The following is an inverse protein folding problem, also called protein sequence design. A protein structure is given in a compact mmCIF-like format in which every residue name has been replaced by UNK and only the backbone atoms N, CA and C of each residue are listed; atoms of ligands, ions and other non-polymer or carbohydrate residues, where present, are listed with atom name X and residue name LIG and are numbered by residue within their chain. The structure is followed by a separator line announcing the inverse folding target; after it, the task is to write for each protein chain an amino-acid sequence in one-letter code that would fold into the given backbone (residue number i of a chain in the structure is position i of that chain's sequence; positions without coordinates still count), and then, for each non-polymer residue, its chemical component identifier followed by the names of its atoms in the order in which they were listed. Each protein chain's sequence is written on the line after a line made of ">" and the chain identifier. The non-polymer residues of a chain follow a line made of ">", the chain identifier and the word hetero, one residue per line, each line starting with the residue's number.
data_IF_985864048549
#
_entry.id   IF_985864048549
#
_cell.length_a   1.000
_cell.length_b   1.000
_cell.length_c   1.000
_cell.angle_alpha   90.00
_cell.angle_beta   90.00
_cell.angle_gamma   90.00
#
_symmetry.space_group_name_H-M   'P 1'
#
loop_
_entity.id
_entity.type
_entity.pdbx_description
1 polymer ?
#
# COMPACT_ATOMS: atom_id res chain seq x y z
N UNK A 1 -6.95 36.45 5.35
CA UNK A 1 -7.12 34.86 4.45
C UNK A 1 -5.50 34.93 3.77
N UNK A 2 -4.67 35.69 3.14
CA UNK A 2 -4.10 35.22 2.12
C UNK A 2 -2.84 34.09 3.14
N UNK A 3 -2.62 34.86 4.47
CA UNK A 3 -1.39 33.96 5.05
C UNK A 3 -1.68 33.13 5.54
N UNK A 4 -2.50 32.94 6.26
CA UNK A 4 -3.46 31.36 6.53
C UNK A 4 -3.56 30.22 5.80
N UNK A 5 -3.31 30.96 4.60
CA UNK A 5 -3.83 29.47 3.08
C UNK A 5 -2.10 29.30 3.13
N UNK A 6 -1.04 30.26 2.82
CA UNK A 6 -0.25 30.20 2.87
C UNK A 6 0.45 29.08 4.20
N UNK A 7 0.43 29.75 5.32
CA UNK A 7 0.65 28.40 6.04
C UNK A 7 0.17 26.90 6.06
N UNK A 8 -1.07 26.79 5.85
CA UNK A 8 -1.58 25.74 5.56
C UNK A 8 -0.69 24.82 3.97
N UNK A 9 -0.68 25.52 2.87
CA UNK A 9 0.34 25.19 2.22
C UNK A 9 1.64 24.58 2.69
N UNK A 10 2.00 25.71 3.53
CA UNK A 10 3.47 24.97 3.96
C UNK A 10 3.36 23.87 4.39
N UNK A 11 2.23 23.56 5.51
CA UNK A 11 2.08 22.48 6.43
C UNK A 11 2.23 21.39 5.45
N UNK A 12 1.31 21.39 4.76
CA UNK A 12 0.63 20.07 3.61
C UNK A 12 2.16 19.75 2.92
N UNK A 13 2.76 20.18 2.58
CA UNK A 13 4.17 20.31 1.64
C UNK A 13 5.80 19.97 2.57
N UNK A 14 5.16 20.09 3.58
CA UNK A 14 6.33 19.47 4.76
C UNK A 14 5.86 18.24 4.81
N UNK A 15 4.35 18.12 5.43
CA UNK A 15 3.94 16.35 5.49
C UNK A 15 3.94 15.69 4.49
N UNK A 16 3.85 15.52 3.57
CA UNK A 16 3.98 15.36 2.07
C UNK A 16 5.46 14.98 1.59
N UNK A 17 6.20 15.99 1.75
CA UNK A 17 7.42 15.80 1.79
C UNK A 17 8.47 14.86 2.69
N UNK A 18 7.92 14.61 4.17
CA UNK A 18 8.44 13.52 5.09
C UNK A 18 7.70 12.10 4.62
N UNK A 19 6.50 11.95 4.25
CA UNK A 19 5.65 10.89 3.70
C UNK A 19 7.02 10.72 2.65
N UNK A 20 7.00 11.17 1.47
CA UNK A 20 7.94 10.93 0.20
C UNK A 20 8.98 9.96 1.04
N UNK A 21 10.07 11.16 1.67
CA UNK A 21 11.70 10.43 2.34
C UNK A 21 11.22 9.44 3.02
N UNK A 22 10.23 8.88 3.91
CA UNK A 22 9.46 7.74 4.41
C UNK A 22 9.74 6.47 3.47
N UNK A 23 8.85 6.84 2.38
CA UNK A 23 8.76 5.53 1.34
C UNK A 23 9.88 5.39 0.88
N UNK A 24 10.44 6.45 0.18
CA UNK A 24 11.78 6.04 -0.26
C UNK A 24 12.88 5.38 0.57
N UNK A 25 13.05 5.81 1.64
CA UNK A 25 14.03 4.46 2.64
C UNK A 25 13.37 3.12 3.28
N UNK A 26 11.86 3.60 3.15
CA UNK A 26 11.52 1.87 3.01
C UNK A 26 12.05 0.83 2.25
N UNK A 27 11.30 2.25 0.62
CA UNK A 27 12.41 1.49 -0.86
C UNK A 27 13.65 1.11 -0.81
N UNK A 28 14.34 1.83 -0.30
CA UNK A 28 15.54 1.36 -0.54
C UNK A 28 16.02 0.57 0.33
N UNK A 29 15.53 0.62 1.50
CA UNK A 29 16.21 -0.56 2.68
C UNK A 29 15.75 -2.18 2.29
N UNK A 30 14.50 -2.11 1.42
CA UNK A 30 13.89 -3.21 1.23
C UNK A 30 14.37 -3.65 -0.26
N UNK A 31 14.81 -3.09 -1.13
CA UNK A 31 15.11 -3.26 -2.45
C UNK A 31 17.30 -3.89 -2.36
N UNK A 32 17.47 -3.14 -1.34
CA UNK A 32 19.02 -3.62 -0.36
C UNK A 32 18.77 -5.15 -0.16
N UNK A 33 17.52 -5.36 1.04
CA UNK A 33 17.61 -6.66 1.75
C UNK A 33 17.39 -7.62 0.40
N UNK A 34 16.50 -7.30 -0.59
CA UNK A 34 15.86 -8.60 -1.52
C UNK A 34 17.33 -8.46 -1.96
N UNK A 35 18.21 -7.76 -2.71
CA UNK A 35 19.78 -8.23 -3.01
C UNK A 35 20.60 -8.90 -2.60
N UNK A 36 20.61 -8.42 -1.38
CA UNK A 36 21.37 -8.92 -0.28
C UNK A 36 20.85 -10.46 -0.21
N UNK A 37 19.74 -10.82 -0.52
CA UNK A 37 19.12 -12.05 0.17
C UNK A 37 20.18 -13.30 -0.53
N UNK A 38 20.09 -14.79 0.11
CA UNK A 38 20.95 -15.43 0.29
C UNK A 38 20.56 -16.62 -0.84
N UNK A 39 19.13 -16.25 -0.91
CA UNK A 39 17.97 -17.15 -2.09
C UNK A 39 18.72 -16.51 -3.38
N UNK A 40 18.85 -16.94 -4.80
CA UNK A 40 19.36 -16.45 -5.93
C UNK A 40 17.89 -16.21 -6.23
N UNK A 41 16.17 -16.95 -5.89
CA UNK A 41 15.20 -16.64 -6.84
C UNK A 41 15.04 -14.78 -6.18
N UNK A 42 15.05 -14.57 -5.08
CA UNK A 42 14.62 -13.70 -4.27
C UNK A 42 15.87 -12.29 -4.70
N UNK A 43 17.32 -12.71 -5.02
CA UNK A 43 18.36 -12.04 -5.44
C UNK A 43 18.43 -11.04 -6.66
N UNK A 44 18.11 -12.73 -7.42
CA UNK A 44 18.32 -12.42 -9.11
C UNK A 44 17.01 -11.47 -9.53
N UNK A 45 15.44 -11.58 -8.78
CA UNK A 45 14.43 -11.10 -9.55
C UNK A 45 14.13 -9.95 -8.00
N UNK A 46 15.24 -8.88 -7.75
CA UNK A 46 14.68 -8.32 -6.35
C UNK A 46 13.95 -7.50 -7.09
N UNK A 47 14.06 -6.52 -7.89
CA UNK A 47 13.05 -5.32 -8.92
C UNK A 47 11.81 -6.09 -8.83
N UNK A 48 11.41 -7.26 -9.47
CA UNK A 48 10.52 -7.75 -9.68
C UNK A 48 9.78 -8.10 -8.48
N UNK A 49 10.45 -8.38 -7.14
CA UNK A 49 9.62 -8.85 -6.03
C UNK A 49 9.53 -7.83 -5.02
N UNK A 50 10.27 -6.96 -5.63
CA UNK A 50 10.13 -5.76 -4.43
C UNK A 50 8.66 -4.71 -4.89
N UNK A 51 9.00 -4.65 -6.27
CA UNK A 51 7.59 -4.40 -6.86
C UNK A 51 6.06 -4.69 -6.96
N UNK A 52 6.18 -6.52 -6.90
CA UNK A 52 5.21 -6.47 -6.55
C UNK A 52 4.80 -6.55 -5.13
N UNK A 53 5.49 -6.86 -4.47
CA UNK A 53 5.03 -6.74 -2.69
C UNK A 53 4.84 -5.61 -2.28
N UNK A 54 5.51 -3.95 -3.05
CA UNK A 54 5.18 -2.61 -2.74
C UNK A 54 3.96 -2.26 -3.23
N UNK A 55 2.78 -2.99 -4.17
CA UNK A 55 2.11 -2.57 -5.17
C UNK A 55 0.75 -3.60 -4.68
N UNK A 56 0.89 -4.66 -3.90
CA UNK A 56 -0.26 -5.53 -3.00
C UNK A 56 -0.18 -4.32 -1.56
N UNK A 57 0.89 -4.03 -0.81
CA UNK A 57 0.74 -3.58 0.01
C UNK A 57 0.02 -2.40 0.17
N UNK A 58 0.08 -1.83 -1.30
CA UNK A 58 -0.58 -0.11 -1.25
C UNK A 58 -2.00 -0.90 -1.83
N UNK A 59 -2.24 -1.79 -2.43
CA UNK A 59 -3.56 -2.28 -2.98
C UNK A 59 -4.38 -2.77 -1.37
N UNK A 60 -3.58 -3.22 -0.34
CA UNK A 60 -4.19 -3.44 1.25
C UNK A 60 -4.40 -2.37 1.72
N UNK A 61 -4.04 -1.15 1.47
CA UNK A 61 -4.46 0.28 2.22
C UNK A 61 -5.47 0.87 0.79
N UNK A 62 -5.42 0.59 0.01
CA UNK A 62 -6.91 1.14 -1.08
C UNK A 62 -8.39 0.10 -0.75
N UNK A 63 -7.98 -1.11 0.02
CA UNK A 63 -9.12 -2.21 0.56
C UNK A 63 -9.42 -1.49 2.12
N UNK A 64 -8.12 -1.27 2.71
CA UNK A 64 -8.50 -0.69 4.17
C UNK A 64 -9.71 0.81 4.17
N UNK A 65 -8.95 1.63 3.26
CA UNK A 65 -9.86 2.65 3.31
C UNK A 65 -11.32 2.45 2.50
N UNK A 66 -11.31 1.44 1.63
CA UNK A 66 -12.79 0.98 1.06
C UNK A 66 -13.82 0.32 2.13
N UNK A 67 -12.92 -0.44 2.97
CA UNK A 67 -13.72 -0.96 3.80
C UNK A 67 -14.07 0.04 4.92
N UNK A 68 -13.73 1.72 5.20
CA UNK A 68 -13.71 2.46 6.39
C UNK A 68 -14.73 3.08 5.46
N UNK A 69 -15.07 3.49 4.06
CA UNK A 69 -15.49 4.33 3.80
C UNK A 69 -16.92 3.70 3.48
N UNK A 70 -17.19 2.05 3.54
CA UNK A 70 -18.30 1.61 3.36
C UNK A 70 -19.65 1.94 4.75
N UNK A 71 -18.85 2.73 5.88
CA UNK A 71 -19.54 3.11 6.59
C UNK A 71 -20.43 4.32 6.51
N UNK A 72 -19.73 5.03 5.74
CA UNK A 72 -20.62 6.30 4.77
C UNK A 72 -21.61 5.74 3.80
N UNK A 73 -21.68 4.67 3.57
CA UNK A 73 -22.64 4.19 1.90
C UNK A 73 -21.40 4.95 1.20
N UNK A 74 -20.06 4.80 0.96
CA UNK A 74 -19.29 5.12 -0.03
C UNK A 74 -18.53 4.33 -0.63
N UNK A 75 -18.93 3.47 -0.28
CA UNK A 75 -17.57 2.10 -0.91
C UNK A 75 -17.38 2.26 -2.76
N UNK A 76 -16.35 1.85 -2.85
CA UNK A 76 -15.89 1.32 -4.09
C UNK A 76 -16.05 0.33 -4.63
N UNK A 77 -15.89 -0.82 -3.63
CA UNK A 77 -16.17 -2.24 -4.37
C UNK A 77 -17.59 -2.51 -4.33
N UNK A 78 -18.56 -1.91 -3.76
CA UNK A 78 -20.14 -2.12 -4.59
C UNK A 78 -20.24 -1.28 -5.83
N UNK A 79 -19.47 -0.02 -5.81
CA UNK A 79 -19.19 0.19 -7.41
C UNK A 79 -19.11 -0.54 -8.89
N UNK A 80 -18.45 -1.25 -8.04
CA UNK A 80 -17.47 -2.56 -8.88
C UNK A 80 -18.42 -3.52 -9.15
N UNK A 81 -18.66 -3.35 -10.59
CA UNK A 81 -19.10 -5.14 -11.34
C UNK A 81 -18.11 -6.33 -11.21
N UNK A 82 -17.74 -6.90 -9.94
CA UNK A 82 -16.95 -7.70 -9.66
C UNK A 82 -17.17 -9.52 -10.52
N UNK A 83 -16.83 -9.82 -11.15
CA UNK A 83 -17.45 -11.54 -11.22
C UNK A 83 -17.76 -12.15 -10.08
N UNK A 84 -19.10 -13.07 -9.57
CA UNK A 84 -20.00 -13.61 -8.42
C UNK A 84 -18.58 -15.17 -8.68
N UNK A 85 -17.69 -15.79 -9.40
CA UNK A 85 -16.85 -16.58 -9.17
C UNK A 85 -16.20 -15.86 -8.00
N UNK A 86 -16.11 -16.66 -6.82
CA UNK A 86 -14.78 -15.84 -5.66
C UNK A 86 -13.28 -15.60 -6.26
N UNK A 87 -12.67 -16.79 -7.03
CA UNK A 87 -11.43 -16.44 -7.47
C UNK A 87 -11.06 -15.60 -8.63
N UNK A 88 -12.23 -15.44 -9.22
CA UNK A 88 -12.14 -14.29 -10.25
C UNK A 88 -12.48 -12.91 -9.71
N UNK A 89 -13.95 -13.21 -9.04
CA UNK A 89 -14.10 -11.54 -8.37
C UNK A 89 -13.09 -11.02 -7.48
N UNK A 90 -12.09 -12.30 -6.69
CA UNK A 90 -10.65 -11.71 -5.95
C UNK A 90 -9.89 -11.29 -6.82
N UNK A 91 -9.29 -11.90 -8.08
CA UNK A 91 -8.47 -11.46 -8.68
C UNK A 91 -8.09 -10.22 -9.42
N UNK A 92 -9.73 -10.02 -9.85
CA UNK A 92 -10.16 -8.63 -10.87
C UNK A 92 -10.20 -7.74 -9.39
N UNK A 93 -10.41 -7.77 -8.46
CA UNK A 93 -10.34 -6.56 -6.81
C UNK A 93 -8.60 -6.23 -6.79
N UNK A 94 -8.12 -7.90 -7.07
CA UNK A 94 -6.61 -7.47 -6.40
C UNK A 94 -5.75 -6.81 -8.17
N UNK A 95 -6.14 -6.90 -8.96
CA UNK A 95 -5.79 -6.25 -10.62
C UNK A 95 -6.20 -4.90 -10.19
N UNK A 96 -7.37 -4.91 -9.80
CA UNK A 96 -7.93 -3.36 -9.87
C UNK A 96 -7.67 -2.23 -8.43
N UNK A 97 -7.14 -2.90 -7.43
CA UNK A 97 -6.83 -2.10 -6.68
C UNK A 97 -5.00 -2.32 -6.14
N UNK A 98 -4.59 -3.00 -6.86
CA UNK A 98 -2.99 -2.96 -6.53
C UNK A 98 -2.02 -2.59 -7.95
N UNK A 99 -2.72 -3.24 -9.26
CA UNK A 99 -1.92 -2.93 -10.38
C UNK A 99 -1.84 -1.38 -10.53
N UNK A 100 -2.83 -0.51 -10.68
CA UNK A 100 -2.33 1.25 -10.98
C UNK A 100 -1.16 1.10 -9.69
N UNK A 101 -0.83 1.09 -8.85
CA UNK A 101 0.59 1.27 -7.53
C UNK A 101 1.46 0.25 -8.26
N UNK A 102 1.51 -0.49 -9.25
CA UNK A 102 2.21 -1.26 -9.75
C UNK A 102 2.85 -0.55 -10.68
N UNK A 103 1.68 -0.16 -12.03
CA UNK A 103 2.65 1.08 -12.57
C UNK A 103 3.40 2.28 -12.11
N UNK A 104 2.97 3.16 -11.14
CA UNK A 104 3.09 3.91 -10.44
C UNK A 104 4.64 3.61 -9.84
N UNK A 105 4.65 2.93 -9.09
CA UNK A 105 5.81 2.52 -8.40
C UNK A 105 6.84 2.45 -9.10
N UNK A 106 6.91 1.26 -10.52
CA UNK A 106 7.63 1.18 -11.74
C UNK A 106 8.40 2.82 -11.96
N UNK A 107 7.03 3.81 -12.26
CA UNK A 107 7.81 4.84 -12.59
C UNK A 107 8.42 5.57 -11.62
N UNK A 108 7.88 5.74 -10.51
CA UNK A 108 8.57 6.32 -9.74
C UNK A 108 9.84 6.28 -9.26
N UNK A 109 10.52 4.79 -8.80
CA UNK A 109 11.30 4.26 -8.69
C UNK A 109 12.34 3.50 -9.62
N UNK A 110 12.07 2.88 -10.61
CA UNK A 110 12.85 2.05 -11.32
C UNK A 110 12.70 2.99 -12.81
N UNK A 111 12.43 3.95 -13.27
CA UNK A 111 12.46 4.88 -14.09
C UNK A 111 12.96 5.49 -14.21
N UNK A 112 14.08 5.71 -14.94
CA UNK A 112 15.83 6.87 -14.37
C UNK A 112 16.37 6.16 -14.11
N UNK A 113 16.22 5.43 -13.31
CA UNK A 113 17.79 4.26 -12.51
C UNK A 113 17.17 4.98 -11.13
N UNK A 114 16.67 5.66 -10.28
CA UNK A 114 16.27 6.09 -9.08
C UNK A 114 16.51 5.44 -8.15
N UNK A 115 15.66 4.08 -8.56
CA UNK A 115 16.26 3.11 -7.30
C UNK A 115 17.52 2.19 -6.95
N UNK A 116 18.46 2.98 -7.56
CA UNK A 116 20.28 2.77 -7.19
C UNK A 116 20.33 4.22 -6.08
N UNK A 117 20.15 5.32 -6.45
CA UNK A 117 20.39 6.52 -5.44
C UNK A 117 19.68 5.91 -4.12
N UNK A 118 18.54 5.73 -4.42
CA UNK A 118 17.92 4.84 -2.76
C UNK A 118 18.56 3.82 -2.03
N UNK A 119 18.93 2.57 -3.24
CA UNK A 119 20.18 1.86 -2.80
C UNK A 119 21.24 1.94 -2.06
N UNK A 120 21.86 3.22 -2.84
CA UNK A 120 22.63 3.76 -2.29
C UNK A 120 22.84 4.53 -1.10
N UNK A 121 21.85 5.68 -0.56
CA UNK A 121 21.56 5.92 0.16
C UNK A 121 21.00 5.72 1.24
N UNK A 122 20.16 4.79 1.40
CA UNK A 122 19.60 3.69 2.27
C UNK A 122 20.15 2.10 2.30
N UNK A 123 20.98 2.20 3.25
CA UNK A 123 21.66 0.70 3.09
C UNK A 123 20.73 -0.09 4.33
N UNK A 124 20.79 -1.33 4.45
CA UNK A 124 19.91 -2.09 4.86
C UNK A 124 20.31 -2.57 6.49
N UNK A 125 20.98 -2.23 6.88
CA UNK A 125 21.14 -2.49 8.22
C UNK A 125 20.10 -2.02 9.00
N UNK A 126 19.07 -1.18 8.68
CA UNK A 126 18.24 -0.87 9.47
C UNK A 126 16.37 -2.08 9.34
N UNK A 127 16.89 -2.56 9.13
CA UNK A 127 15.24 -3.73 9.15
C UNK A 127 14.41 -3.37 9.59
N UNK A 128 14.84 -3.07 10.90
CA UNK A 128 13.55 -2.47 11.93
C UNK A 128 11.90 -1.91 11.15
N UNK A 129 12.71 -1.01 10.27
CA UNK A 129 11.99 0.07 9.68
C UNK A 129 10.55 -0.73 8.27
N UNK A 130 11.23 -1.81 7.84
CA UNK A 130 10.69 -2.31 6.82
C UNK A 130 9.85 -3.33 7.67
N UNK A 131 10.25 -3.84 8.19
CA UNK A 131 9.14 -4.85 9.07
C UNK A 131 7.84 -3.74 9.90
N UNK A 132 8.71 -3.14 10.47
CA UNK A 132 7.21 -2.08 11.28
C UNK A 132 6.43 -1.67 10.17
N UNK A 133 6.72 -1.28 9.11
CA UNK A 133 6.05 -0.94 7.66
C UNK A 133 5.16 -1.91 7.71
N UNK A 134 5.69 -3.32 7.66
CA UNK A 134 4.66 -4.23 6.78
C UNK A 134 3.81 -4.98 7.97
N UNK A 135 4.30 -4.94 9.14
CA UNK A 135 3.62 -5.45 10.10
C UNK A 135 2.39 -4.38 10.49
N UNK A 136 2.64 -3.02 10.90
CA UNK A 136 1.93 -1.82 10.59
C UNK A 136 0.65 -2.42 9.23
N UNK A 137 0.99 -2.48 8.27
CA UNK A 137 -0.01 -2.19 7.68
C UNK A 137 -1.19 -3.42 7.38
N UNK A 138 -0.77 -4.57 7.80
CA UNK A 138 -1.49 -5.72 7.63
C UNK A 138 -1.90 -5.68 9.37
N UNK A 139 -1.58 -5.37 10.49
CA UNK A 139 -2.37 -4.66 11.72
C UNK A 139 -3.81 -4.10 10.89
N UNK A 140 -3.24 -2.52 10.54
CA UNK A 140 -4.26 -1.48 10.06
C UNK A 140 -5.57 -2.52 9.24
N UNK A 141 -4.97 -3.36 8.28
CA UNK A 141 -6.01 -3.70 7.39
C UNK A 141 -6.54 -4.89 8.13
N UNK A 142 -6.01 -5.65 8.86
CA UNK A 142 -6.96 -6.38 10.22
C UNK A 142 -8.07 -5.71 10.76
N UNK A 143 -7.23 -5.12 11.43
CA UNK A 143 -8.45 -4.46 12.27
C UNK A 143 -9.77 -3.40 11.64
N UNK A 144 -9.47 -2.98 9.95
CA UNK A 144 -10.33 -2.56 9.61
C UNK A 144 -11.72 -3.22 9.30
N UNK A 145 -11.24 -4.69 8.81
CA UNK A 145 -12.25 -5.87 8.58
C UNK A 145 -13.05 -6.35 9.79
N UNK A 146 -11.68 -6.71 10.98
CA UNK A 146 -12.76 -7.11 11.78
C UNK A 146 -13.40 -5.59 12.78
N UNK A 147 -13.61 -4.84 12.46
CA UNK A 147 -14.77 -3.76 12.82
C UNK A 147 -15.70 -3.75 12.20
N UNK A 148 -15.79 -3.92 10.74
CA UNK A 148 -16.27 -4.12 9.75
C UNK A 148 -17.45 -5.30 10.43
N UNK A 149 -16.60 -6.14 10.67
CA UNK A 149 -17.51 -7.61 10.95
C UNK A 149 -18.16 -7.42 12.17
N UNK A 150 -17.71 -6.38 12.88
CA UNK A 150 -18.29 -6.54 14.76
C UNK A 150 -19.62 -5.35 14.22
N UNK A 151 -19.21 -4.61 13.63
CA UNK A 151 -20.54 -3.38 12.65
C UNK A 151 -21.88 -4.34 12.71
N UNK A 152 -21.35 -5.33 11.54
CA UNK A 152 -22.24 -6.43 10.24
C UNK A 152 -23.04 -7.03 11.82
N UNK A 153 -22.02 -7.46 12.83
CA UNK A 153 -22.93 -8.58 13.84
C UNK A 153 -23.84 -7.75 14.95
N UNK A 154 -23.28 -6.87 14.95
CA UNK A 154 -24.65 -5.36 16.31
C UNK A 154 -25.41 -4.83 15.38
N UNK A 155 -25.57 -4.62 14.03
CA UNK A 155 -26.46 -4.04 13.30
C UNK A 155 -27.72 -5.08 12.67
N UNK A 156 -27.43 -6.09 12.80
CA UNK A 156 -28.18 -7.11 12.04
C UNK A 156 -28.11 -7.24 10.55
N UNK A 157 -27.41 -6.66 9.87
CA UNK A 157 -27.36 -5.79 8.77
C UNK A 157 -26.44 -7.01 7.75
N UNK A 158 -26.68 -8.04 8.45
CA UNK A 158 -26.27 -9.43 6.96
C UNK A 158 -26.19 -8.99 5.86
N UNK A 159 -25.34 -8.07 5.29
CA UNK A 159 -25.61 -7.97 3.71
C UNK A 159 -24.56 -8.77 2.90
N UNK A 160 -24.40 -10.24 3.85
CA UNK A 160 -23.66 -11.34 3.61
C UNK A 160 -24.43 -11.87 2.98
N UNK A 161 -24.62 -11.33 1.59
CA UNK A 161 -25.63 -12.18 0.88
C UNK A 161 -26.38 -11.81 -0.06
N UNK A 162 -26.28 -10.66 -1.06
CA UNK A 162 -27.04 -10.16 -2.19
C UNK A 162 -25.30 -10.23 -3.48
#
# INVERSE_FOLDING_TARGET
>A
MALVQRYMITILINKFMRIRNLYYRITGEWLNALKKNKDPFWRDYYKFWWLFHMSLLNGLWVLTIDTLLWYFDLSISDALSLSQDKIIGGLQLMLITAGPFGVLNYFFVFYKGTYKQLMDRYNADNKKLLGTFIIGTFVVFFLAIYSHLIVQLITGDAHLGR
#
